data_IF_021970541329
#
_entry.id   IF_021970541329
#
_cell.length_a   1.000
_cell.length_b   1.000
_cell.length_c   1.000
_cell.angle_alpha   90.00
_cell.angle_beta   90.00
_cell.angle_gamma   90.00
#
_symmetry.space_group_name_H-M   'P 1'
#
loop_
_entity.id
_entity.type
_entity.pdbx_description
1 polymer ?
#
# COMPACT_ATOMS: atom_id res chain seq x y z
N UNK A 1 -15.58 11.02 -8.83
CA UNK A 1 -15.32 10.70 -7.14
C UNK A 1 -13.87 9.58 -7.36
N UNK A 2 -14.60 8.31 -7.69
CA UNK A 2 -13.68 7.02 -7.80
C UNK A 2 -12.96 7.17 -8.44
N UNK A 3 -12.79 7.69 -9.74
CA UNK A 3 -11.40 8.13 -10.28
C UNK A 3 -10.10 8.91 -9.58
N UNK A 4 -10.67 9.73 -8.82
CA UNK A 4 -10.13 10.72 -8.28
C UNK A 4 -9.29 9.65 -6.95
N UNK A 5 -9.83 8.63 -5.99
CA UNK A 5 -9.55 7.47 -5.31
C UNK A 5 -8.73 6.99 -5.86
N UNK A 6 -8.61 6.61 -6.87
CA UNK A 6 -7.37 5.26 -8.01
C UNK A 6 -6.70 6.50 -8.43
N UNK A 7 -6.50 7.45 -8.18
CA UNK A 7 -5.21 8.35 -9.58
C UNK A 7 -4.63 8.74 -7.24
N UNK A 8 -5.59 8.47 -6.41
CA UNK A 8 -4.71 8.94 -5.12
C UNK A 8 -3.78 7.68 -4.16
N UNK A 9 -4.39 6.79 -4.58
CA UNK A 9 -4.52 4.83 -4.52
C UNK A 9 -2.87 4.79 -5.19
N UNK A 10 -2.80 5.13 -6.65
CA UNK A 10 -2.09 4.97 -7.60
C UNK A 10 -1.02 5.44 -7.02
N UNK A 11 -0.56 7.01 -6.50
CA UNK A 11 0.12 8.13 -6.59
C UNK A 11 1.20 7.03 -5.15
N UNK A 12 -0.21 7.10 -4.17
CA UNK A 12 0.68 6.87 -2.63
C UNK A 12 1.61 5.51 -2.97
N UNK A 13 1.32 3.97 -3.35
CA UNK A 13 1.96 3.04 -4.13
C UNK A 13 2.86 3.70 -4.86
N UNK A 14 2.97 3.97 -5.53
CA UNK A 14 4.03 4.76 -6.61
C UNK A 14 5.11 5.50 -6.09
N UNK A 15 4.75 6.27 -5.08
CA UNK A 15 5.44 7.20 -4.25
C UNK A 15 6.19 6.05 -3.06
N UNK A 16 5.49 5.47 -2.98
CA UNK A 16 6.21 4.29 -1.14
C UNK A 16 6.77 3.55 -1.92
N UNK A 17 6.74 2.89 -3.72
CA UNK A 17 7.81 1.81 -4.12
C UNK A 17 8.85 2.45 -4.73
N UNK A 18 8.68 4.14 -5.45
CA UNK A 18 9.93 4.84 -5.41
C UNK A 18 10.74 5.16 -4.52
N UNK A 19 10.50 5.28 -3.12
CA UNK A 19 10.94 5.83 -2.25
C UNK A 19 11.73 4.72 -1.88
N UNK A 20 11.23 2.73 -1.51
CA UNK A 20 11.88 1.97 -1.43
C UNK A 20 12.89 1.45 -2.51
N UNK A 21 12.63 1.69 -3.85
CA UNK A 21 13.64 1.45 -5.19
C UNK A 21 14.93 2.16 -4.83
N UNK A 22 14.26 3.37 -4.24
CA UNK A 22 15.45 4.81 -4.48
C UNK A 22 16.61 4.06 -3.11
N UNK A 23 16.01 3.79 -1.89
CA UNK A 23 17.03 3.42 -1.28
C UNK A 23 17.55 1.22 -1.23
N UNK A 24 17.02 0.76 -2.18
CA UNK A 24 17.21 -0.56 -2.32
C UNK A 24 18.11 -0.35 -4.05
N UNK A 25 18.79 0.69 -4.67
CA UNK A 25 19.40 0.75 -5.49
C UNK A 25 20.69 2.30 -5.14
N UNK A 26 20.30 3.38 -4.14
CA UNK A 26 21.91 3.83 -3.46
C UNK A 26 22.41 2.77 -2.34
N UNK A 27 21.82 1.87 -1.82
CA UNK A 27 22.17 0.95 -0.30
C UNK A 27 21.92 2.01 0.56
N UNK A 28 21.25 2.77 0.46
CA UNK A 28 21.54 3.91 1.82
C UNK A 28 19.64 3.24 2.71
N UNK A 29 20.08 3.30 3.77
CA UNK A 29 18.65 3.55 4.74
C UNK A 29 18.17 4.70 5.33
N UNK A 30 19.05 5.93 4.91
CA UNK A 30 18.70 7.43 5.31
C UNK A 30 17.65 8.00 4.48
N UNK A 31 15.99 7.92 5.39
CA UNK A 31 15.03 8.20 4.38
C UNK A 31 15.13 9.68 4.77
N UNK A 32 14.71 10.55 3.60
CA UNK A 32 14.28 11.81 3.25
C UNK A 32 13.98 12.75 3.97
N UNK A 33 14.21 13.78 4.58
CA UNK A 33 12.83 14.79 5.21
C UNK A 33 11.34 14.75 4.90
N UNK A 34 10.81 14.82 3.54
CA UNK A 34 9.67 14.87 3.16
C UNK A 34 9.78 13.89 2.92
N UNK A 35 10.15 12.74 2.51
CA UNK A 35 9.28 10.46 2.65
C UNK A 35 8.43 10.64 3.18
N UNK A 36 7.64 10.01 2.14
CA UNK A 36 6.16 8.94 2.69
C UNK A 36 6.34 8.34 3.75
N UNK A 37 7.78 7.67 3.78
CA UNK A 37 8.01 6.41 4.90
C UNK A 37 7.76 7.86 6.17
N UNK A 38 8.06 8.51 6.45
CA UNK A 38 8.36 9.68 7.33
C UNK A 38 6.85 9.80 7.85
N UNK A 39 6.03 9.49 7.23
CA UNK A 39 4.64 10.06 7.37
C UNK A 39 3.96 9.46 8.21
N UNK A 40 3.20 9.40 9.38
CA UNK A 40 2.43 9.14 10.02
C UNK A 40 1.59 7.62 9.41
N UNK A 41 1.24 6.52 9.24
CA UNK A 41 0.85 5.70 8.81
C UNK A 41 -0.87 5.90 8.50
N UNK A 42 -1.15 6.72 9.58
CA UNK A 42 -2.77 6.80 9.00
C UNK A 42 -3.21 8.35 8.19
N UNK A 43 -2.26 8.99 7.81
CA UNK A 43 -2.11 10.13 7.01
C UNK A 43 -1.66 8.99 5.39
N UNK A 44 -0.92 8.49 5.31
CA UNK A 44 -0.75 7.39 3.88
C UNK A 44 -1.67 6.58 3.56
N UNK A 45 -2.07 5.70 4.75
CA UNK A 45 -3.25 5.29 4.39
C UNK A 45 -4.62 5.02 4.70
N UNK A 46 -5.06 6.41 4.41
CA UNK A 46 -5.76 7.02 5.21
C UNK A 46 -7.29 5.97 4.72
N UNK A 47 -8.67 6.03 5.88
CA UNK A 47 -9.91 5.00 5.87
C UNK A 47 -10.57 5.08 4.14
N UNK A 48 -10.32 6.11 3.30
CA UNK A 48 -10.83 6.16 1.90
C UNK A 48 -10.44 5.28 1.06
N UNK A 49 -8.84 5.21 1.42
CA UNK A 49 -8.01 4.15 0.60
C UNK A 49 -8.56 2.44 0.81
N UNK A 50 -8.83 2.36 2.05
CA UNK A 50 -9.13 1.31 2.91
C UNK A 50 -10.64 0.72 1.99
N UNK A 51 -11.10 1.56 1.93
CA UNK A 51 -12.94 1.14 1.73
C UNK A 51 -12.63 1.12 0.06
N UNK A 52 -11.67 1.80 -0.89
CA UNK A 52 -11.56 2.13 -1.85
C UNK A 52 -11.43 0.50 -2.22
N UNK A 53 -9.67 0.11 -1.86
CA UNK A 53 -9.77 -1.03 -1.83
C UNK A 53 -10.25 -2.34 -1.47
N UNK A 54 -11.29 -2.63 -0.31
CA UNK A 54 -12.46 -3.35 -0.19
C UNK A 54 -13.21 -3.29 -0.66
N UNK A 55 -13.77 -1.86 -1.82
CA UNK A 55 -14.96 -2.57 -3.19
C UNK A 55 -14.35 -2.88 -3.80
N UNK A 56 -12.81 -2.94 -4.37
CA UNK A 56 -12.34 -3.62 -4.91
C UNK A 56 -12.25 -5.03 -5.31
N UNK A 57 -11.55 -5.63 -4.24
CA UNK A 57 -11.05 -6.86 -3.74
C UNK A 57 -12.34 -7.46 -3.59
N UNK A 58 -13.74 -6.98 -2.85
CA UNK A 58 -15.13 -7.29 -2.95
C UNK A 58 -15.66 -7.77 -3.91
N UNK A 59 -15.71 -7.18 -5.25
CA UNK A 59 -16.29 -7.89 -6.41
C UNK A 59 -17.69 -7.50 -6.63
N UNK A 60 -18.68 -8.98 -6.22
CA UNK A 60 -19.46 -9.16 -6.37
C UNK A 60 -20.48 -9.33 -5.32
N UNK A 61 -19.59 -9.46 -4.03
CA UNK A 61 -19.89 -9.42 -2.48
C UNK A 61 -20.99 -8.37 -2.27
N UNK A 62 -22.25 -8.08 -1.75
CA UNK A 62 -22.78 -6.90 -1.77
C UNK A 62 -22.91 -6.44 -0.70
N UNK A 63 -22.45 -7.36 0.27
CA UNK A 63 -22.48 -7.14 1.70
C UNK A 63 -20.98 -5.97 1.69
N UNK A 64 -20.31 -6.73 1.29
CA UNK A 64 -18.60 -5.87 1.27
C UNK A 64 -18.96 -4.59 0.69
N UNK A 65 -19.58 -4.62 -0.66
CA UNK A 65 -19.83 -3.42 -1.26
C UNK A 65 -20.59 -2.29 -0.24
N UNK A 66 -21.74 -2.83 -0.72
CA UNK A 66 -22.77 -2.01 0.44
C UNK A 66 -21.99 -1.33 1.73
N UNK A 67 -21.40 -2.13 2.52
CA UNK A 67 -21.00 -1.08 3.71
C UNK A 67 -19.46 -0.54 3.82
N UNK A 68 -19.01 -0.83 2.37
CA UNK A 68 -17.85 0.33 1.81
C UNK A 68 -18.47 1.42 1.53
N UNK A 69 -19.64 1.06 0.69
CA UNK A 69 -20.60 2.44 0.02
C UNK A 69 -20.90 3.35 1.39
N UNK A 70 -21.87 2.78 1.75
CA UNK A 70 -22.83 3.62 3.15
C UNK A 70 -21.86 4.07 4.43
N UNK A 71 -20.49 4.05 3.93
CA UNK A 71 -19.65 4.67 5.30
C UNK A 71 -20.46 4.13 6.35
N UNK A 72 -21.07 3.33 6.93
CA UNK A 72 -22.23 2.77 8.19
C UNK A 72 -20.42 2.51 9.17
N UNK A 73 -19.27 2.86 9.03
CA UNK A 73 -18.39 2.63 10.27
C UNK A 73 -17.31 3.61 9.99
N UNK A 74 -18.07 4.94 9.43
CA UNK A 74 -16.75 6.23 9.07
C UNK A 74 -16.51 6.99 10.86
N UNK A 75 -15.68 5.20 11.02
CA UNK A 75 -14.43 6.01 12.01
C UNK A 75 -13.37 5.14 11.87
N UNK A 76 -13.63 5.46 10.15
CA UNK A 76 -12.71 5.41 9.18
C UNK A 76 -11.49 4.21 8.98
N UNK A 77 -12.17 2.72 9.73
CA UNK A 77 -10.88 1.40 9.65
C UNK A 77 -12.40 0.45 9.85
N UNK A 78 -12.68 -0.50 8.75
CA UNK A 78 -13.61 -1.43 8.79
C UNK A 78 -13.53 -2.15 10.05
N UNK A 79 -14.13 -2.63 10.48
CA UNK A 79 -14.20 -3.76 11.73
C UNK A 79 -13.47 -4.75 11.14
N UNK A 80 -12.04 -4.91 11.07
CA UNK A 80 -11.43 -5.79 10.20
C UNK A 80 -11.29 -7.07 10.65
N UNK A 81 -12.33 -7.62 11.41
CA UNK A 81 -13.10 -8.76 11.92
C UNK A 81 -13.54 -9.15 10.96
N UNK A 82 -14.51 -8.53 10.42
CA UNK A 82 -15.44 -9.02 9.17
C UNK A 82 -14.49 -9.27 7.54
N UNK A 83 -13.17 -8.57 7.87
CA UNK A 83 -12.53 -9.08 6.52
C UNK A 83 -11.94 -10.28 6.93
N UNK A 84 -11.93 -10.61 7.74
CA UNK A 84 -10.94 -11.90 7.92
C UNK A 84 -11.22 -13.38 7.36
N UNK A 85 -12.58 -13.17 7.15
CA UNK A 85 -13.40 -14.42 6.28
C UNK A 85 -13.32 -14.07 4.56
N UNK A 86 -13.84 -12.92 4.69
CA UNK A 86 -13.90 -12.82 3.18
C UNK A 86 -12.81 -12.04 2.32
N UNK A 87 -11.56 -11.21 2.85
CA UNK A 87 -10.71 -10.89 2.60
C UNK A 87 -9.13 -10.43 3.27
N UNK A 88 -8.69 -11.75 3.36
CA UNK A 88 -7.67 -11.79 4.37
C UNK A 88 -6.41 -10.81 4.28
N UNK A 89 -6.06 -10.64 2.86
CA UNK A 89 -4.78 -9.79 2.79
C UNK A 89 -5.75 -8.50 3.04
N UNK A 90 -6.51 -7.65 3.52
CA UNK A 90 -7.33 -6.64 3.71
C UNK A 90 -7.02 -6.52 5.20
N UNK A 91 -7.81 -7.68 5.82
CA UNK A 91 -8.00 -8.02 7.11
C UNK A 91 -6.98 -7.61 7.88
N UNK A 92 -5.55 -8.01 7.33
CA UNK A 92 -3.85 -7.92 7.76
C UNK A 92 -3.53 -6.40 7.95
N UNK A 93 -4.27 -5.92 6.62
CA UNK A 93 -3.89 -4.43 6.69
C UNK A 93 -4.22 -3.72 7.70
N UNK A 94 -6.37 -3.73 7.43
CA UNK A 94 -6.83 -3.40 8.58
C UNK A 94 -6.28 -3.00 9.95
N UNK A 95 -5.69 -4.73 9.89
CA UNK A 95 -5.25 -4.68 11.80
C UNK A 95 -4.24 -3.92 11.73
N UNK A 96 -3.09 -3.60 10.99
CA UNK A 96 -1.98 -3.94 10.78
C UNK A 96 -1.93 -1.75 11.35
N UNK A 97 -2.74 -1.09 10.60
CA UNK A 97 -2.97 0.10 10.56
C UNK A 97 -3.98 0.81 11.64
N UNK A 98 -4.70 -0.11 12.38
CA UNK A 98 -5.52 0.16 13.70
C UNK A 98 -3.91 -0.01 15.19
N UNK A 99 -2.96 -0.46 14.86
CA UNK A 99 -2.29 -0.97 15.88
C UNK A 99 -1.45 0.27 15.72
N UNK A 100 -0.69 0.21 14.24
CA UNK A 100 0.39 1.39 14.09
C UNK A 100 0.11 2.66 13.33
N UNK A 101 -1.11 2.88 13.22
CA UNK A 101 -1.62 4.09 12.16
C UNK A 101 -1.24 5.37 12.85
N UNK A 102 -0.35 5.62 14.69
CA UNK A 102 0.56 6.88 14.89
C UNK A 102 1.54 6.70 14.52
N UNK A 103 2.61 5.59 14.32
CA UNK A 103 4.12 5.83 14.04
C UNK A 103 3.82 6.30 12.71
N UNK A 104 5.01 6.67 12.33
CA UNK A 104 5.85 6.34 11.04
C UNK A 104 6.00 5.41 10.14
N UNK A 105 5.53 5.61 9.01
CA UNK A 105 5.73 4.29 8.09
C UNK A 105 6.99 3.59 8.48
N UNK A 106 8.24 4.40 8.30
CA UNK A 106 9.63 3.25 8.00
C UNK A 106 9.83 2.47 9.22
N UNK A 107 8.96 3.21 10.62
CA UNK A 107 9.34 2.07 11.43
C UNK A 107 8.47 0.84 11.88
N UNK A 108 7.59 0.64 10.64
CA UNK A 108 6.39 -0.34 10.88
C UNK A 108 6.61 -0.99 9.26
N UNK A 109 7.16 -0.77 8.96
CA UNK A 109 7.28 -0.42 7.01
C UNK A 109 7.42 -2.04 6.62
N UNK A 110 7.64 -3.48 7.29
CA UNK A 110 7.06 -4.17 7.31
C UNK A 110 5.67 -4.64 7.72
N UNK A 111 5.24 -4.50 8.72
CA UNK A 111 3.93 -4.38 8.86
C UNK A 111 2.37 -4.08 8.15
N UNK A 112 3.13 -2.91 7.91
CA UNK A 112 2.26 -1.92 6.40
C UNK A 112 2.13 -2.25 5.30
N UNK A 113 3.68 -1.64 4.92
CA UNK A 113 3.94 -1.60 3.84
C UNK A 113 3.18 -3.04 2.93
N UNK A 114 3.60 -4.44 3.19
CA UNK A 114 3.82 -5.50 2.92
C UNK A 114 2.09 -6.34 2.62
N UNK A 115 1.27 -5.96 3.72
CA UNK A 115 -0.12 -6.09 3.46
C UNK A 115 -0.65 -4.94 2.66
N UNK A 116 -0.48 -3.65 2.82
CA UNK A 116 -0.47 -2.81 1.37
C UNK A 116 -0.29 -3.49 0.20
N UNK A 117 0.68 -3.42 -0.06
CA UNK A 117 1.63 -4.00 -1.02
C UNK A 117 0.63 -5.41 -1.70
N UNK A 118 0.23 -6.13 -1.40
CA UNK A 118 -0.57 -7.37 -1.45
C UNK A 118 -2.04 -6.90 -1.50
N UNK A 119 -2.47 -6.46 -0.55
CA UNK A 119 -3.83 -5.98 -1.07
C UNK A 119 -4.21 -4.93 -2.35
N UNK A 120 -3.21 -4.11 -2.39
CA UNK A 120 -3.18 -3.42 -3.97
C UNK A 120 -3.07 -4.24 -5.13
N UNK A 121 -1.80 -5.59 -4.88
CA UNK A 121 -1.66 -6.42 -6.23
C UNK A 121 -3.12 -7.18 -6.34
N UNK A 122 -3.72 -7.62 -5.30
CA UNK A 122 -4.95 -8.20 -5.20
C UNK A 122 -6.12 -7.19 -5.85
N UNK A 123 -6.23 -6.49 -5.60
CA UNK A 123 -7.38 -5.30 -6.25
C UNK A 123 -6.53 -4.99 -7.62
N UNK A 124 -5.65 -5.52 -8.33
CA UNK A 124 -5.49 -5.33 -9.51
C UNK A 124 -4.41 -3.97 -10.11
N UNK A 125 -3.81 -3.34 -8.91
CA UNK A 125 -2.96 -2.23 -8.82
C UNK A 125 -1.90 -2.66 -9.17
N UNK A 126 -1.15 -2.77 -10.39
CA UNK A 126 0.32 -3.21 -10.81
C UNK A 126 1.88 -2.89 -9.86
N UNK A 127 1.32 -1.57 -9.76
CA UNK A 127 2.30 -0.81 -8.43
C UNK A 127 2.46 -1.40 -7.17
N UNK A 128 1.43 -2.54 -6.67
CA UNK A 128 1.31 -3.76 -5.48
C UNK A 128 2.72 -4.02 -5.70
N UNK A 129 2.81 -5.12 -6.92
CA UNK A 129 3.91 -5.85 -7.41
C UNK A 129 5.00 -5.17 -7.15
N UNK A 130 5.26 -4.02 -7.66
CA UNK A 130 6.22 -2.78 -7.84
C UNK A 130 7.06 -2.73 -6.55
N UNK A 131 5.86 -2.51 -5.69
CA UNK A 131 6.36 -1.72 -4.15
C UNK A 131 6.71 -2.93 -3.56
N UNK A 132 6.42 -4.16 -3.55
CA UNK A 132 6.61 -5.19 -2.56
C UNK A 132 8.33 -5.46 -3.36
N UNK A 133 8.57 -5.48 -4.74
CA UNK A 133 9.54 -5.71 -4.76
C UNK A 133 10.66 -5.26 -4.72
N UNK A 134 10.56 -3.72 -4.59
CA UNK A 134 11.04 -2.54 -3.84
C UNK A 134 11.66 -2.96 -2.55
N UNK A 135 10.35 -2.99 -1.56
CA UNK A 135 10.60 -3.31 -0.14
C UNK A 135 11.70 -4.14 -0.10
N UNK A 136 11.40 -5.65 -0.80
CA UNK A 136 12.53 -7.10 -0.36
C UNK A 136 13.84 -6.47 -0.62
N UNK A 137 14.11 -5.89 -1.69
CA UNK A 137 15.42 -5.54 -2.52
C UNK A 137 15.88 -4.62 -1.25
N UNK A 138 14.95 -3.27 -0.93
CA UNK A 138 15.74 -2.41 -0.04
C UNK A 138 15.94 -2.65 1.41
N UNK A 139 15.33 -4.13 1.94
CA UNK A 139 15.49 -4.55 2.91
C UNK A 139 16.50 -5.67 3.03
N UNK A 140 17.68 -5.97 1.87
CA UNK A 140 18.81 -6.54 1.70
C UNK A 140 17.95 -8.13 1.55
N UNK A 141 17.20 -8.22 1.10
CA UNK A 141 16.86 -9.69 1.03
C UNK A 141 16.33 -9.82 -0.50
N UNK A 142 18.03 -10.36 -1.44
CA UNK A 142 18.39 -11.00 -2.76
C UNK A 142 18.46 -10.25 -3.68
N UNK A 143 19.72 -10.52 -4.20
CA UNK A 143 19.93 -9.85 -5.39
C UNK A 143 19.02 -10.02 -6.76
N UNK A 144 18.03 -11.03 -6.88
CA UNK A 144 17.28 -11.06 -8.13
C UNK A 144 16.20 -9.99 -7.99
N UNK A 145 15.63 -9.44 -6.41
CA UNK A 145 14.67 -8.37 -6.33
C UNK A 145 15.36 -7.51 -7.01
N UNK A 146 16.70 -7.06 -6.62
CA UNK A 146 17.68 -5.95 -6.77
C UNK A 146 17.17 -5.44 -8.70
N UNK A 147 17.77 -6.99 -9.25
CA UNK A 147 17.57 -6.79 -11.09
C UNK A 147 16.14 -6.35 -11.32
N UNK A 148 15.08 -6.44 -10.55
CA UNK A 148 13.80 -6.80 -10.63
C UNK A 148 13.54 -5.43 -10.35
N UNK A 149 13.42 -4.68 -9.34
CA UNK A 149 13.87 -3.06 -9.08
C UNK A 149 14.16 -2.24 -10.14
N UNK A 150 15.56 -3.11 -10.40
CA UNK A 150 16.29 -2.03 -11.90
C UNK A 150 15.53 -2.05 -13.08
N UNK A 151 15.10 -3.07 -13.38
CA UNK A 151 14.33 -3.12 -14.97
C UNK A 151 12.79 -2.23 -14.47
N UNK A 152 11.92 -2.47 -13.52
CA UNK A 152 11.04 -1.64 -13.17
C UNK A 152 11.30 0.02 -13.28
N UNK A 153 12.64 0.28 -12.53
CA UNK A 153 12.71 1.54 -12.60
C UNK A 153 13.22 2.15 -13.68
N UNK A 154 13.67 1.50 -14.70
CA UNK A 154 14.04 1.61 -16.13
C UNK A 154 12.80 1.77 -17.10
N UNK A 155 11.72 1.18 -16.70
CA UNK A 155 10.53 1.30 -17.54
C UNK A 155 9.58 2.60 -17.11
N UNK A 156 9.96 2.42 -15.70
CA UNK A 156 9.08 3.92 -14.83
C UNK A 156 9.64 5.37 -15.31
N UNK A 157 10.94 5.33 -15.32
CA UNK A 157 11.47 6.60 -15.61
C UNK A 157 11.07 7.08 -17.80
N UNK A 158 10.87 6.49 -18.45
CA UNK A 158 10.53 6.26 -19.95
C UNK A 158 9.01 6.52 -20.18
N UNK A 159 7.99 6.38 -19.29
CA UNK A 159 6.75 6.25 -18.93
C UNK A 159 6.29 8.15 -18.05
N UNK A 160 6.94 8.69 -18.39
CA UNK A 160 7.06 10.08 -17.59
C UNK A 160 5.58 10.62 -18.49
N UNK A 161 4.83 11.28 -17.93
CA UNK A 161 3.46 12.11 -17.90
C UNK A 161 4.03 12.91 -18.96
#
# INVERSE_FOLDING_TARGET
MLSALDIKVKRILWGLAAEFAYLAVVGTTIVPPCSLLKRRVSRVVSPEVLSFLAAKLGGDDPEVRLNSMLGMRLSGVPKCEILNGTLPELYELCTALRRWGREPLFKVAREVVIPLAVSASAAGYEEGEVLLTSYRAASGRGARDLDAVVKYFNKWYLIRF
#
